data_IF_375185824983
#
_entry.id   IF_375185824983
#
_cell.length_a   1.000
_cell.length_b   1.000
_cell.length_c   1.000
_cell.angle_alpha   90.00
_cell.angle_beta   90.00
_cell.angle_gamma   90.00
#
_symmetry.space_group_name_H-M   'P 1'
#
loop_
_entity.id
_entity.type
_entity.pdbx_description
1 polymer ?
#
# COMPACT_ATOMS: atom_id res chain seq x y z
N UNK A 1 14.62 16.68 9.91
CA UNK A 1 13.00 16.61 10.13
C UNK A 1 12.82 18.42 9.59
N UNK A 2 13.83 19.37 9.58
CA UNK A 2 13.68 20.74 9.06
C UNK A 2 13.48 20.96 7.58
N UNK A 3 14.08 19.67 7.11
CA UNK A 3 13.93 19.33 5.39
C UNK A 3 12.65 19.37 4.80
N UNK A 4 12.54 18.04 5.37
CA UNK A 4 10.93 17.62 5.56
C UNK A 4 9.47 18.60 5.68
N UNK A 5 9.73 18.90 6.73
CA UNK A 5 8.84 20.44 6.69
C UNK A 5 8.57 21.70 5.74
N UNK A 6 10.39 21.81 5.65
CA UNK A 6 10.33 22.53 4.11
C UNK A 6 9.57 22.20 2.73
N UNK A 7 9.64 20.99 3.17
CA UNK A 7 9.24 20.53 1.93
C UNK A 7 7.82 19.86 1.73
N UNK A 8 7.41 20.15 2.88
CA UNK A 8 5.80 19.97 3.20
C UNK A 8 4.71 21.38 3.19
N UNK A 9 5.93 22.27 2.96
CA UNK A 9 5.37 23.80 3.11
C UNK A 9 5.37 24.69 4.42
N UNK A 10 5.85 24.07 5.32
CA UNK A 10 5.81 24.81 6.53
C UNK A 10 7.02 25.52 6.66
N UNK A 11 6.35 26.83 7.24
CA UNK A 11 7.54 28.14 7.88
C UNK A 11 7.69 28.09 9.10
N UNK A 12 9.07 28.23 9.53
CA UNK A 12 9.54 29.02 10.52
C UNK A 12 8.34 29.66 11.56
N UNK A 13 7.63 30.63 10.81
CA UNK A 13 5.99 30.92 11.75
C UNK A 13 5.26 30.25 12.49
N UNK A 14 5.29 28.60 11.60
CA UNK A 14 4.39 27.67 11.80
C UNK A 14 5.19 26.52 13.26
N UNK A 15 6.43 26.50 13.00
CA UNK A 15 7.35 25.74 14.19
C UNK A 15 7.37 26.65 15.08
N UNK A 16 7.54 27.96 15.38
CA UNK A 16 7.25 28.55 16.61
C UNK A 16 8.78 29.30 16.84
N UNK A 17 9.11 30.50 17.74
CA UNK A 17 10.48 30.89 17.98
C UNK A 17 11.13 30.15 18.56
N UNK A 18 11.20 28.98 19.28
CA UNK A 18 11.86 27.91 19.90
C UNK A 18 12.42 27.23 18.91
N UNK A 19 13.80 27.44 18.38
CA UNK A 19 14.71 26.24 18.05
C UNK A 19 15.66 24.95 18.91
N UNK A 20 15.12 23.70 18.62
CA UNK A 20 14.81 23.32 17.21
C UNK A 20 13.74 22.54 18.04
N UNK A 21 13.19 22.85 19.34
CA UNK A 21 12.05 22.65 19.83
C UNK A 21 10.94 22.63 18.94
N UNK A 22 10.24 23.89 18.17
CA UNK A 22 9.37 24.75 17.76
C UNK A 22 9.24 23.41 16.50
N UNK A 23 10.55 22.84 15.78
CA UNK A 23 10.33 22.29 14.94
C UNK A 23 10.10 20.19 14.70
N UNK A 24 10.28 19.99 16.15
CA UNK A 24 10.04 19.12 16.46
C UNK A 24 8.89 18.76 17.26
N UNK A 25 8.18 19.34 17.68
CA UNK A 25 6.91 19.59 18.08
C UNK A 25 5.52 19.74 17.26
N UNK A 26 6.07 20.08 16.33
CA UNK A 26 5.23 20.48 14.87
C UNK A 26 4.77 19.44 13.70
N UNK A 27 6.68 18.73 14.14
CA UNK A 27 6.49 17.32 13.24
C UNK A 27 5.78 16.37 13.87
N UNK A 28 5.74 16.51 15.20
CA UNK A 28 5.17 15.13 16.08
C UNK A 28 3.42 15.76 15.78
N UNK A 29 3.02 16.95 16.09
CA UNK A 29 1.15 16.98 16.00
C UNK A 29 1.40 16.78 14.42
N UNK A 30 1.83 17.01 13.33
CA UNK A 30 1.49 16.13 12.02
C UNK A 30 1.40 14.70 11.75
N UNK A 31 2.34 14.16 12.48
CA UNK A 31 2.57 12.95 12.35
C UNK A 31 4.16 12.46 11.60
N UNK A 32 4.64 13.40 11.46
CA UNK A 32 6.04 13.16 10.39
C UNK A 32 7.40 12.27 11.28
N UNK A 33 6.99 12.59 12.59
CA UNK A 33 8.04 11.99 13.77
C UNK A 33 7.02 10.12 14.40
N UNK A 34 6.19 9.75 13.51
CA UNK A 34 5.60 8.66 14.39
C UNK A 34 6.20 7.44 13.74
N UNK A 35 6.17 6.54 15.20
CA UNK A 35 6.94 5.83 15.34
C UNK A 35 8.50 5.92 15.87
N UNK A 36 8.98 7.10 15.96
CA UNK A 36 10.40 7.74 16.20
C UNK A 36 10.49 8.31 17.18
N UNK A 37 10.40 7.38 18.58
CA UNK A 37 10.06 7.57 19.93
C UNK A 37 11.79 8.37 20.21
N UNK A 38 12.79 8.09 19.53
CA UNK A 38 13.99 8.13 20.12
C UNK A 38 14.60 9.22 19.41
N UNK A 39 13.98 10.06 18.95
CA UNK A 39 14.67 11.50 17.63
C UNK A 39 14.65 12.92 19.05
N UNK A 40 16.08 12.80 18.94
CA UNK A 40 16.45 14.03 19.88
C UNK A 40 16.93 15.27 19.02
N UNK A 41 17.03 16.43 19.36
CA UNK A 41 17.83 17.44 18.74
C UNK A 41 18.93 17.26 18.60
N UNK A 42 19.80 17.61 17.24
CA UNK A 42 21.47 17.87 17.39
C UNK A 42 21.87 15.80 17.30
N UNK A 43 21.06 15.12 17.42
CA UNK A 43 21.14 13.79 17.07
C UNK A 43 21.45 13.30 15.46
N UNK A 44 22.51 12.47 15.72
CA UNK A 44 22.46 11.67 14.07
C UNK A 44 21.23 10.74 13.48
N UNK A 45 20.63 10.77 13.11
CA UNK A 45 19.49 9.94 12.66
C UNK A 45 20.36 8.30 11.76
N UNK A 46 19.75 7.33 11.99
CA UNK A 46 20.42 6.34 11.34
C UNK A 46 19.50 6.21 10.04
N UNK A 47 20.00 5.37 9.10
CA UNK A 47 19.27 5.27 7.71
C UNK A 47 17.26 4.41 7.88
N UNK A 48 17.44 3.68 8.77
CA UNK A 48 15.90 3.14 9.22
C UNK A 48 15.01 4.35 9.52
N UNK A 49 15.16 5.20 10.44
CA UNK A 49 14.76 6.70 11.02
C UNK A 49 14.26 7.40 9.99
N UNK A 50 15.45 7.38 8.62
CA UNK A 50 15.55 8.45 7.70
C UNK A 50 14.69 8.11 6.96
N UNK A 51 14.46 6.48 6.50
CA UNK A 51 13.40 6.26 5.48
C UNK A 51 11.88 6.04 6.04
N UNK A 52 12.13 6.12 7.66
CA UNK A 52 10.54 6.21 8.27
C UNK A 52 9.86 7.93 8.09
N UNK A 53 10.88 8.35 8.23
CA UNK A 53 10.64 9.92 7.99
C UNK A 53 10.05 10.31 6.93
N UNK A 54 10.82 9.66 5.71
CA UNK A 54 10.28 9.69 4.53
C UNK A 54 8.74 9.02 3.85
N UNK A 55 8.66 8.09 4.79
CA UNK A 55 7.38 7.06 4.49
C UNK A 55 6.21 8.13 5.53
N UNK A 56 6.54 8.45 6.15
CA UNK A 56 5.65 9.39 7.03
C UNK A 56 5.19 10.69 6.38
N UNK A 57 6.36 11.23 6.03
CA UNK A 57 5.79 12.79 4.95
C UNK A 57 5.36 12.13 3.99
N UNK A 58 5.19 11.59 3.01
CA UNK A 58 3.90 10.98 2.23
C UNK A 58 3.17 10.87 2.90
N UNK A 59 2.33 10.50 3.89
CA UNK A 59 1.18 10.84 4.19
C UNK A 59 1.09 11.76 5.51
N UNK A 60 1.76 12.72 5.48
CA UNK A 60 1.28 13.94 5.97
C UNK A 60 0.59 14.90 5.11
N UNK A 61 -0.31 15.97 6.06
CA UNK A 61 -0.40 16.84 5.26
C UNK A 61 0.55 18.29 5.23
N UNK A 62 0.53 18.81 4.25
CA UNK A 62 1.06 20.37 3.50
C UNK A 62 0.45 21.12 4.08
N UNK A 63 1.27 21.70 4.48
CA UNK A 63 0.63 23.33 5.21
C UNK A 63 -0.74 24.06 4.61
N UNK A 64 -0.73 23.34 3.13
CA UNK A 64 -2.22 23.96 2.68
C UNK A 64 -3.29 23.17 2.64
N UNK A 65 -2.82 22.39 3.93
CA UNK A 65 -4.17 20.49 3.83
C UNK A 65 -4.08 19.42 3.37
N UNK A 66 -3.49 19.58 2.20
CA UNK A 66 -3.79 18.44 1.32
C UNK A 66 -2.38 17.10 1.86
N UNK A 67 -2.83 15.80 1.43
CA UNK A 67 -1.78 14.80 1.64
C UNK A 67 -1.20 15.13 0.62
N UNK A 68 0.25 15.19 1.44
CA UNK A 68 1.56 15.11 0.19
C UNK A 68 1.63 14.23 -0.71
N UNK A 69 1.66 13.13 -0.40
CA UNK A 69 1.51 12.14 -1.95
C UNK A 69 0.93 12.28 -2.83
N UNK A 70 -0.63 13.18 -2.76
CA UNK A 70 -1.56 13.69 -3.65
C UNK A 70 -0.72 14.46 -4.29
N UNK A 71 -0.28 15.58 -4.02
CA UNK A 71 0.82 16.33 -4.55
C UNK A 71 1.93 15.83 -5.64
N UNK A 72 2.23 14.87 -5.52
CA UNK A 72 3.55 14.52 -6.18
C UNK A 72 3.38 14.15 -7.76
N UNK A 73 2.11 13.50 -8.00
CA UNK A 73 1.54 13.11 -9.79
C UNK A 73 0.40 14.22 -10.06
N UNK A 74 0.37 13.41 -11.31
CA UNK A 74 -1.04 13.82 -12.27
C UNK A 74 -2.54 12.94 -11.56
N UNK A 75 -2.03 11.63 -11.58
CA UNK A 75 -2.88 10.60 -11.18
C UNK A 75 -2.48 9.80 -10.31
N UNK A 76 -3.87 9.53 -9.64
CA UNK A 76 -4.07 8.63 -8.26
C UNK A 76 -4.87 7.34 -8.21
N UNK A 77 -4.21 6.13 -8.53
CA UNK A 77 -5.07 4.77 -8.79
C UNK A 77 -5.57 4.33 -6.89
N UNK A 78 -6.37 4.78 -6.42
CA UNK A 78 -6.84 4.30 -4.66
C UNK A 78 -6.98 2.95 -4.66
N UNK A 79 -6.78 3.02 -3.66
CA UNK A 79 -6.70 1.53 -3.23
C UNK A 79 -6.23 -0.15 -3.86
N UNK A 80 -5.47 0.08 -4.92
CA UNK A 80 -5.08 -0.90 -5.83
C UNK A 80 -4.01 -2.14 -4.87
N UNK A 81 -4.19 -3.19 -5.11
CA UNK A 81 -3.13 -4.20 -4.64
C UNK A 81 -2.42 -4.71 -6.24
N UNK A 82 -1.20 -4.97 -4.97
CA UNK A 82 0.00 -4.94 -6.03
C UNK A 82 0.12 -6.54 -6.11
N UNK A 83 -0.16 -7.23 -7.16
CA UNK A 83 -0.44 -8.78 -8.01
C UNK A 83 1.28 -8.78 -8.36
N UNK A 84 2.10 -8.07 -8.98
CA UNK A 84 3.39 -8.64 -9.64
C UNK A 84 4.07 -7.60 -9.31
N UNK A 85 5.55 -7.73 -9.26
CA UNK A 85 6.46 -6.82 -9.78
C UNK A 85 7.36 -7.55 -11.12
N UNK A 86 8.31 -6.86 -11.51
CA UNK A 86 9.17 -7.61 -12.81
C UNK A 86 8.48 -7.45 -13.76
N UNK A 87 6.82 -7.86 -13.65
CA UNK A 87 6.12 -8.16 -15.15
C UNK A 87 6.51 -7.55 -16.49
N UNK A 88 6.17 -8.06 -17.77
CA UNK A 88 6.10 -7.06 -18.77
C UNK A 88 4.46 -6.08 -18.81
N UNK A 89 5.41 -5.04 -19.79
CA UNK A 89 3.48 -3.88 -19.82
C UNK A 89 2.53 -5.18 -20.68
N UNK A 90 1.37 -4.07 -20.66
CA UNK A 90 0.31 -4.95 -20.66
C UNK A 90 0.43 -5.63 -22.83
N UNK A 91 0.90 -4.00 -23.35
CA UNK A 91 0.96 -4.45 -24.77
C UNK A 91 2.84 -5.21 -25.03
N UNK A 92 2.88 -5.90 -24.01
CA UNK A 92 3.99 -6.95 -23.91
C UNK A 92 5.78 -6.06 -25.02
N UNK A 93 5.69 -4.68 -24.63
CA UNK A 93 6.80 -4.30 -25.34
C UNK A 93 8.00 -4.16 -24.40
N UNK A 94 7.49 -3.99 -22.94
CA UNK A 94 8.42 -3.49 -21.88
C UNK A 94 8.87 -4.46 -20.72
N UNK A 95 9.84 -4.90 -20.34
CA UNK A 95 9.86 -5.30 -19.05
C UNK A 95 10.24 -4.00 -17.79
N UNK A 96 9.61 -5.28 -16.32
CA UNK A 96 10.01 -4.52 -15.33
C UNK A 96 9.08 -3.61 -14.65
N UNK A 97 7.40 -3.78 -15.12
CA UNK A 97 6.33 -3.43 -14.51
C UNK A 97 6.01 -3.95 -13.72
N UNK A 98 4.95 -2.52 -12.73
CA UNK A 98 4.38 -3.15 -11.10
C UNK A 98 2.86 -3.60 -11.74
N UNK A 99 2.88 -5.00 -11.91
CA UNK A 99 1.04 -5.09 -11.94
C UNK A 99 0.18 -4.55 -10.84
N UNK A 100 -0.69 -3.76 -10.67
CA UNK A 100 -1.44 -3.65 -10.08
C UNK A 100 -3.21 -3.78 -10.21
N UNK A 101 -4.13 -3.98 -9.52
CA UNK A 101 -5.20 -4.27 -9.79
C UNK A 101 -6.08 -3.00 -10.17
N UNK A 102 -6.91 -3.15 -10.91
CA UNK A 102 -8.14 -1.91 -11.41
C UNK A 102 -9.32 -2.22 -11.52
N UNK A 103 -10.37 -2.10 -10.36
CA UNK A 103 -11.19 -2.75 -10.05
C UNK A 103 -11.07 -4.26 -10.55
N UNK A 104 -11.93 -4.74 -11.21
CA UNK A 104 -12.09 -6.25 -11.90
C UNK A 104 -10.94 -6.03 -12.88
N UNK A 105 -10.36 -5.63 -13.41
CA UNK A 105 -8.94 -5.57 -14.14
C UNK A 105 -7.51 -5.21 -13.38
N UNK A 106 -6.68 -6.13 -13.93
CA UNK A 106 -5.35 -5.30 -13.72
C UNK A 106 -4.75 -4.79 -14.77
N UNK A 107 -3.75 -4.18 -14.55
CA UNK A 107 -2.63 -2.78 -15.16
C UNK A 107 -1.54 -2.91 -15.13
N UNK A 108 -0.38 -2.77 -16.04
CA UNK A 108 0.69 -2.98 -15.67
C UNK A 108 1.84 -1.45 -16.05
N UNK A 109 2.15 -1.15 -14.89
CA UNK A 109 2.69 0.38 -14.95
C UNK A 109 4.23 0.25 -14.97
N UNK A 110 5.20 1.02 -15.71
CA UNK A 110 6.49 1.46 -15.36
C UNK A 110 6.63 1.88 -14.40
N UNK A 111 7.83 1.67 -13.36
CA UNK A 111 8.40 2.95 -12.84
C UNK A 111 9.13 4.01 -13.21
N UNK A 112 8.36 5.11 -13.05
CA UNK A 112 9.46 6.26 -13.20
C UNK A 112 10.96 6.39 -13.21
N UNK A 113 11.50 5.97 -12.04
CA UNK A 113 12.64 5.82 -11.55
C UNK A 113 12.85 4.53 -10.96
N UNK A 114 14.27 3.62 -11.09
CA UNK A 114 14.27 2.91 -10.28
C UNK A 114 14.32 1.32 -11.38
N UNK A 115 14.14 0.17 -11.08
CA UNK A 115 14.66 -1.08 -11.25
C UNK A 115 13.16 -1.79 -11.36
N UNK A 116 12.16 -1.37 -10.85
CA UNK A 116 10.69 -1.94 -10.48
C UNK A 116 10.39 -3.12 -10.17
N UNK A 117 11.19 -3.88 -9.15
CA UNK A 117 11.25 -4.85 -8.49
C UNK A 117 10.88 -4.63 -7.02
N UNK A 118 9.88 -4.20 -6.90
CA UNK A 118 9.73 -4.01 -4.88
C UNK A 118 8.95 -5.13 -4.74
N UNK A 119 9.55 -6.40 -4.46
CA UNK A 119 8.98 -8.10 -4.12
C UNK A 119 8.51 -7.81 -2.69
N UNK A 120 8.81 -6.75 -1.91
CA UNK A 120 7.90 -7.01 -0.93
C UNK A 120 6.50 -5.92 -0.97
N UNK A 121 6.35 -4.84 -2.01
CA UNK A 121 5.09 -4.80 -1.88
C UNK A 121 3.88 -5.56 -2.92
N UNK A 122 4.42 -6.48 -3.11
CA UNK A 122 3.47 -8.00 -3.66
C UNK A 122 2.33 -7.98 -2.84
N UNK A 123 1.18 -8.14 -3.09
CA UNK A 123 -0.12 -8.39 -2.02
C UNK A 123 0.06 -7.40 -0.95
N UNK A 124 0.45 -6.16 -1.34
CA UNK A 124 -0.10 -4.85 -0.80
C UNK A 124 -1.03 -4.13 -0.80
N UNK A 125 -2.13 -3.75 -0.61
CA UNK A 125 -2.67 -2.61 -0.87
C UNK A 125 -2.47 -1.29 -0.54
N UNK A 126 -2.78 -0.46 -1.66
CA UNK A 126 -2.17 1.48 -1.15
C UNK A 126 -2.42 2.02 -2.21
N UNK A 127 -1.94 3.49 -2.65
CA UNK A 127 -2.23 4.41 -3.27
C UNK A 127 -0.77 4.65 -4.26
N UNK A 128 -1.33 4.49 -5.47
CA UNK A 128 -0.45 4.30 -7.02
C UNK A 128 -0.13 5.74 -7.19
N UNK A 129 0.66 6.49 -6.64
CA UNK A 129 0.61 7.77 -7.51
C UNK A 129 1.53 7.65 -8.84
N UNK A 130 0.78 8.36 -10.23
CA UNK A 130 1.10 8.25 -11.33
C UNK A 130 1.80 9.66 -12.26
N UNK A 131 3.06 9.80 -12.69
CA UNK A 131 3.35 10.89 -13.76
C UNK A 131 2.08 11.18 -14.64
N UNK A 132 2.75 12.40 -15.88
CA UNK A 132 1.97 12.64 -16.55
C UNK A 132 1.69 11.56 -17.76
N UNK A 133 3.40 10.68 -18.11
CA UNK A 133 3.50 9.47 -18.60
C UNK A 133 2.59 8.10 -18.45
N UNK A 134 2.15 8.31 -16.99
CA UNK A 134 1.26 6.78 -16.65
C UNK A 134 2.17 6.54 -15.91
N UNK A 135 3.31 6.64 -15.36
CA UNK A 135 4.73 5.65 -14.78
C UNK A 135 4.34 6.31 -13.24
N UNK A 136 5.42 5.19 -12.47
CA UNK A 136 5.19 5.50 -11.24
C UNK A 136 5.92 6.31 -10.56
N UNK A 137 5.35 6.95 -9.59
CA UNK A 137 6.15 8.08 -8.87
C UNK A 137 5.98 7.57 -7.33
N UNK A 138 5.51 6.81 -6.83
CA UNK A 138 5.13 6.19 -5.90
C UNK A 138 4.03 5.04 -5.46
N UNK A 139 4.63 3.92 -4.54
CA UNK A 139 3.14 3.73 -3.84
C UNK A 139 3.03 3.82 -2.60
N UNK A 140 2.08 4.47 -1.91
CA UNK A 140 2.07 4.45 -0.79
C UNK A 140 0.73 4.12 0.03
N UNK A 141 1.67 1.88 0.73
CA UNK A 141 1.22 1.08 1.06
C UNK A 141 -0.30 0.95 2.48
N UNK A 142 -1.05 1.02 2.49
CA UNK A 142 -2.58 1.13 3.60
C UNK A 142 -2.40 -0.24 3.90
N UNK A 143 -1.82 -0.86 5.19
CA UNK A 143 -1.82 -2.21 6.14
C UNK A 143 -3.39 -2.50 6.45
N UNK A 144 -3.58 -1.02 7.31
CA UNK A 144 -4.33 -0.56 8.04
C UNK A 144 -5.90 -1.70 7.69
N UNK A 145 -6.03 -2.15 6.86
CA UNK A 145 -7.30 -2.81 6.60
C UNK A 145 -7.03 -4.54 6.27
N UNK A 146 -5.58 -4.96 6.30
CA UNK A 146 -5.24 -6.11 5.64
C UNK A 146 -4.94 -7.26 7.12
N UNK A 147 -5.36 -8.49 6.73
CA UNK A 147 -5.66 -9.52 7.21
C UNK A 147 -5.22 -10.97 6.24
N UNK A 148 -3.66 -11.29 6.78
CA UNK A 148 -3.43 -11.89 6.20
C UNK A 148 -3.43 -13.36 7.14
N UNK A 149 -4.31 -14.38 6.65
CA UNK A 149 -4.23 -15.91 7.20
C UNK A 149 -3.58 -17.34 6.47
N UNK A 150 -3.67 -18.18 6.88
CA UNK A 150 -3.80 -19.52 6.07
C UNK A 150 -5.00 -20.16 6.23
N UNK A 151 -5.41 -20.99 5.31
CA UNK A 151 -6.68 -21.51 5.80
C UNK A 151 -6.73 -23.09 6.19
N UNK A 152 -7.74 -22.83 7.14
CA UNK A 152 -7.51 -24.47 7.96
C UNK A 152 -8.34 -25.29 7.34
N UNK A 153 -9.49 -25.03 6.41
CA UNK A 153 -10.10 -25.50 5.60
C UNK A 153 -10.31 -25.07 4.39
N UNK A 154 -11.21 -25.94 3.36
CA UNK A 154 -11.29 -25.02 2.22
C UNK A 154 -12.71 -23.72 1.92
N UNK A 155 -12.00 -22.62 1.54
CA UNK A 155 -13.12 -21.65 1.48
C UNK A 155 -14.92 -22.11 1.10
N UNK A 156 -15.74 -21.37 1.99
CA UNK A 156 -16.93 -21.31 1.79
C UNK A 156 -18.09 -20.25 1.09
N UNK A 157 -19.00 -20.29 0.52
CA UNK A 157 -19.58 -19.02 -0.15
C UNK A 157 -19.67 -18.25 0.58
N UNK A 158 -20.02 -18.18 2.21
CA UNK A 158 -19.82 -17.08 3.13
C UNK A 158 -18.96 -16.50 3.62
N UNK A 159 -17.58 -17.50 3.58
CA UNK A 159 -16.60 -17.51 5.19
C UNK A 159 -15.57 -18.33 4.61
N UNK A 160 -14.60 -17.68 5.42
CA UNK A 160 -13.16 -18.58 5.52
C UNK A 160 -12.46 -19.16 7.27
N UNK A 161 -12.01 -20.01 7.13
CA UNK A 161 -11.54 -20.15 8.06
C UNK A 161 -9.81 -20.18 8.52
N UNK A 162 -9.36 -19.52 9.41
CA UNK A 162 -7.83 -19.31 9.71
C UNK A 162 -7.62 -20.43 10.58
N UNK A 163 -6.23 -20.92 10.37
CA UNK A 163 -5.51 -21.65 11.02
C UNK A 163 -5.39 -21.76 12.82
N UNK A 164 -5.49 -20.19 13.30
CA UNK A 164 -6.00 -20.14 14.57
C UNK A 164 -7.58 -20.35 14.89
N UNK A 165 -7.70 -20.86 14.19
CA UNK A 165 -9.59 -21.08 14.51
C UNK A 165 -10.62 -20.03 14.48
N UNK A 166 -9.84 -18.64 14.33
CA UNK A 166 -10.96 -17.59 13.56
C UNK A 166 -11.85 -17.90 12.34
N UNK A 167 -12.94 -17.35 12.31
CA UNK A 167 -14.05 -17.15 11.43
C UNK A 167 -14.09 -15.94 10.69
N UNK A 168 -14.13 -15.51 9.15
CA UNK A 168 -13.73 -14.54 8.63
C UNK A 168 -15.20 -14.61 7.66
N UNK A 169 -16.12 -13.79 7.28
CA UNK A 169 -17.39 -13.39 6.50
C UNK A 169 -16.66 -12.80 5.39
N UNK A 170 -17.06 -13.60 4.54
CA UNK A 170 -16.73 -12.88 3.05
C UNK A 170 -18.12 -12.41 2.25
N UNK A 171 -17.76 -10.93 2.05
CA UNK A 171 -18.72 -10.38 0.92
C UNK A 171 -19.25 -11.13 0.20
N UNK A 172 -20.43 -11.30 -0.70
CA UNK A 172 -20.43 -12.32 -2.23
C UNK A 172 -19.83 -11.44 -3.06
N UNK A 173 -20.23 -9.95 -3.17
CA UNK A 173 -19.19 -8.97 -4.31
C UNK A 173 -18.06 -9.02 -4.03
N UNK A 174 -17.38 -9.42 -3.08
CA UNK A 174 -15.87 -8.99 -2.69
C UNK A 174 -15.03 -10.03 -4.42
N UNK A 175 -13.61 -9.04 -4.67
CA UNK A 175 -13.00 -9.34 -5.55
C UNK A 175 -12.41 -10.72 -5.34
N UNK A 176 -12.22 -11.41 -5.72
CA UNK A 176 -10.76 -12.33 -5.24
C UNK A 176 -9.59 -12.22 -6.52
N UNK A 177 -8.41 -11.99 -6.48
CA UNK A 177 -6.76 -11.61 -7.28
C UNK A 177 -6.34 -13.32 -7.07
N UNK A 178 -6.25 -13.82 -7.85
CA UNK A 178 -5.28 -15.27 -7.58
C UNK A 178 -3.96 -15.20 -8.70
N UNK A 179 -3.13 -15.26 -8.32
CA UNK A 179 -1.45 -15.13 -9.11
C UNK A 179 -1.18 -13.79 -9.22
N UNK A 180 -0.50 -14.21 -10.66
CA UNK A 180 0.13 -12.26 -10.67
C UNK A 180 -0.49 -11.76 -12.08
N UNK A 181 -1.70 -12.85 -12.63
CA UNK A 181 -2.39 -11.83 -13.72
C UNK A 181 -3.64 -11.86 -13.64
N UNK A 182 -4.14 -12.08 -12.57
CA UNK A 182 -5.50 -11.45 -11.90
C UNK A 182 -6.69 -10.21 -11.85
N UNK A 183 -7.27 -11.05 -13.40
CA UNK A 183 -8.65 -10.70 -13.21
C UNK A 183 -9.25 -10.77 -11.98
N UNK A 184 -9.95 -9.78 -11.74
CA UNK A 184 -10.86 -9.80 -10.40
C UNK A 184 -11.70 -10.81 -10.10
N UNK A 185 -12.23 -12.13 -9.71
CA UNK A 185 -13.10 -12.54 -9.68
C UNK A 185 -14.42 -12.73 -8.70
N UNK A 186 -15.59 -12.41 -8.75
CA UNK A 186 -16.35 -12.57 -7.98
C UNK A 186 -15.77 -13.71 -6.97
N UNK A 187 -16.30 -13.59 -5.52
CA UNK A 187 -16.19 -14.27 -4.42
C UNK A 187 -16.68 -15.34 -4.93
N UNK A 188 -17.87 -15.88 -5.83
CA UNK A 188 -18.79 -16.59 -5.69
C UNK A 188 -18.11 -17.48 -6.79
N UNK A 189 -17.39 -17.18 -7.63
CA UNK A 189 -16.95 -17.56 -8.78
C UNK A 189 -15.44 -18.36 -8.23
N UNK A 190 -14.79 -17.58 -7.08
CA UNK A 190 -13.36 -18.05 -7.07
C UNK A 190 -13.28 -18.96 -5.69
N UNK A 191 -14.24 -18.62 -4.85
CA UNK A 191 -14.12 -19.21 -3.26
C UNK A 191 -13.15 -20.77 -3.59
N UNK A 192 -14.77 -21.51 -4.29
CA UNK A 192 -13.59 -22.98 -4.53
C UNK A 192 -12.76 -23.53 -4.55
N UNK A 193 -11.72 -22.69 -5.54
CA UNK A 193 -10.44 -22.51 -5.42
C UNK A 193 -9.32 -22.10 -4.32
N UNK A 194 -9.56 -21.71 -3.51
CA UNK A 194 -8.69 -21.68 -2.44
C UNK A 194 -9.52 -22.22 -1.11
N UNK A 195 -8.66 -23.50 -1.14
CA UNK A 195 -8.29 -24.95 -0.31
C UNK A 195 -7.37 -24.66 0.73
N UNK A 196 -7.34 -25.70 1.37
CA UNK A 196 -6.81 -25.63 2.99
C UNK A 196 -5.12 -25.29 2.72
N UNK A 197 -4.84 -24.75 3.66
CA UNK A 197 -2.86 -24.54 3.39
C UNK A 197 -3.11 -23.30 2.81
N UNK A 198 -3.89 -22.48 1.63
CA UNK A 198 -3.58 -21.78 0.77
C UNK A 198 -3.24 -20.68 1.97
N UNK A 199 -2.46 -19.93 1.68
CA UNK A 199 -2.37 -18.00 2.57
C UNK A 199 -2.61 -17.29 1.42
N UNK A 200 -4.43 -16.56 2.41
CA UNK A 200 -4.97 -15.19 1.20
C UNK A 200 -4.69 -13.88 2.33
N UNK A 201 -4.87 -12.92 1.73
CA UNK A 201 -4.73 -11.48 2.42
C UNK A 201 -5.95 -10.99 1.93
N UNK A 202 -6.95 -10.99 3.11
CA UNK A 202 -8.27 -10.05 2.89
C UNK A 202 -7.81 -8.73 3.36
N UNK A 203 -8.81 -8.26 2.75
CA UNK A 203 -8.81 -6.19 2.52
C UNK A 203 -10.17 -5.93 3.15
N UNK A 204 -10.21 -5.13 4.15
CA UNK A 204 -12.06 -4.80 4.94
C UNK A 204 -12.39 -3.25 3.96
N UNK A 205 -13.09 -3.20 4.22
CA UNK A 205 -13.28 -1.82 4.02
C UNK A 205 -15.40 -1.74 4.72
N UNK A 206 -15.36 -0.68 6.24
CA UNK A 206 -16.56 -0.38 6.50
C UNK A 206 -16.85 -2.07 7.47
N UNK A 207 -15.79 -2.65 7.89
CA UNK A 207 -15.93 -3.86 8.38
C UNK A 207 -16.30 -4.82 7.59
N UNK A 208 -16.25 -4.67 6.04
CA UNK A 208 -16.30 -5.81 5.60
C UNK A 208 -15.22 -6.15 4.47
N UNK A 209 -15.54 -7.44 4.09
CA UNK A 209 -14.03 -7.89 3.64
C UNK A 209 -14.48 -7.95 1.96
N UNK A 210 -13.90 -6.99 1.13
CA UNK A 210 -14.25 -6.02 -0.04
C UNK A 210 -13.35 -6.78 -1.00
N UNK A 211 -11.83 -7.22 -0.69
CA UNK A 211 -10.70 -7.91 -1.64
C UNK A 211 -10.28 -9.16 -0.83
N UNK A 212 -9.90 -10.05 -1.55
CA UNK A 212 -8.99 -11.41 -1.40
C UNK A 212 -7.90 -11.16 -2.44
N UNK A 213 -6.31 -11.79 -1.96
CA UNK A 213 -5.38 -11.89 -2.98
C UNK A 213 -4.33 -13.28 -1.94
N UNK A 214 -4.07 -14.15 -2.94
CA UNK A 214 -3.40 -15.24 -3.09
C UNK A 214 -2.16 -15.35 -3.64
N UNK A 215 -1.05 -15.27 -3.70
CA UNK A 215 0.05 -15.72 -4.45
C UNK A 215 -0.19 -17.12 -4.93
N UNK A 216 -0.84 -18.17 -4.74
CA UNK A 216 -0.86 -19.34 -5.43
C UNK A 216 -2.35 -19.45 -6.57
N UNK A 217 -1.45 -19.78 -7.82
CA UNK A 217 -2.26 -19.95 -8.49
C UNK A 217 -2.86 -21.65 -8.34
N UNK A 218 -3.78 -21.97 -8.38
CA UNK A 218 -4.49 -23.31 -8.28
C UNK A 218 -4.11 -24.33 -9.32
N UNK A 219 -2.37 -24.95 -9.63
CA UNK A 219 -2.32 -25.85 -10.63
C UNK A 219 -3.43 -26.52 -10.57
N UNK A 220 -4.30 -26.94 -11.50
CA UNK A 220 -5.05 -28.07 -12.19
C UNK A 220 -4.47 -29.21 -12.74
#
# INVERSE_FOLDING_TARGET
VTILLRALGYSGKQAGAVWPQGYLDLAGSIGLTGGLESLRAGAAINRAQAAQLFVNALKCKTADGKVYYETLGSDIKKKTIVLAVGVTTDDGSTSGAIRTTSNKNAEAYLPAHGDGNPVALQGRRGDLVLDNNGEIITFVPDDSTATTITLSGDAQAAYVKGNGGQQYTISSDALVYIGSEGEGKSWLDAYASLTAGTQITMYSERGKITAVYSTTSTTT
#
